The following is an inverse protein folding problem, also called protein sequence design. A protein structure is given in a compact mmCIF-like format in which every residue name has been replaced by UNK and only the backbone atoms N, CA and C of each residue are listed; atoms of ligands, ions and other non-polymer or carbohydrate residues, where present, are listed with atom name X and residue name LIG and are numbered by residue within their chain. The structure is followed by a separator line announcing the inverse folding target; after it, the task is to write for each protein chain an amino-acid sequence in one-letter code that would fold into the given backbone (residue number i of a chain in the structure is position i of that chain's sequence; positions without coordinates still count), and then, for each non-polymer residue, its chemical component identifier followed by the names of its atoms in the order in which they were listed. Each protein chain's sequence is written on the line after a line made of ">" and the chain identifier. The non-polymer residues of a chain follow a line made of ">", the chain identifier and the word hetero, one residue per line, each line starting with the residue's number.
data_IF_249417759422
#
_entry.id   IF_249417759422
#
_cell.length_a   1.000
_cell.length_b   1.000
_cell.length_c   1.000
_cell.angle_alpha   90.00
_cell.angle_beta   90.00
_cell.angle_gamma   90.00
#
_symmetry.space_group_name_H-M   'P 1'
#
loop_
_entity.id
_entity.type
_entity.pdbx_description
1 polymer ?
#
# COMPACT_ATOMS: atom_id res chain seq x y z
N UNK A 1 23.66 51.83 9.88
CA UNK A 1 22.83 51.23 9.90
C UNK A 1 23.27 49.78 9.47
N UNK A 2 23.11 48.77 10.78
CA UNK A 2 21.98 48.41 11.33
C UNK A 2 21.13 48.04 10.29
N UNK A 3 20.50 46.35 10.12
CA UNK A 3 20.38 45.59 11.93
C UNK A 3 19.96 44.45 10.75
N UNK A 4 19.75 42.94 11.27
CA UNK A 4 19.77 42.51 12.52
C UNK A 4 20.28 41.75 12.93
N UNK A 5 20.54 41.38 13.91
CA UNK A 5 21.29 39.86 14.75
C UNK A 5 20.74 38.04 14.58
N UNK A 6 21.62 37.58 13.99
CA UNK A 6 21.49 36.32 15.15
C UNK A 6 22.91 35.18 15.65
N UNK A 7 23.95 35.31 15.12
CA UNK A 7 24.25 34.24 15.83
C UNK A 7 24.36 34.54 17.25
N UNK A 8 23.40 33.61 17.86
CA UNK A 8 22.87 33.02 18.83
C UNK A 8 24.18 32.40 19.57
N UNK A 9 24.71 33.07 20.66
CA UNK A 9 25.65 32.39 21.43
C UNK A 9 25.20 30.87 22.05
N UNK A 10 25.72 29.80 21.07
CA UNK A 10 25.63 27.91 21.51
C UNK A 10 26.01 27.90 22.48
N UNK A 11 25.02 27.89 23.55
CA UNK A 11 25.72 27.97 24.97
C UNK A 11 25.29 26.20 24.71
N UNK A 12 26.93 25.78 24.96
CA UNK A 12 27.20 24.54 25.31
C UNK A 12 26.86 23.76 26.79
N UNK A 13 26.14 22.92 26.32
CA UNK A 13 25.93 21.70 27.79
C UNK A 13 26.43 20.73 27.72
N UNK A 14 26.64 20.02 28.86
CA UNK A 14 27.30 18.73 29.16
C UNK A 14 26.13 17.71 29.39
N UNK A 15 26.22 16.98 28.16
CA UNK A 15 25.21 15.89 28.12
C UNK A 15 26.00 14.60 28.38
N UNK A 16 24.66 13.71 29.27
CA UNK A 16 25.23 12.17 29.33
C UNK A 16 24.96 10.91 28.23
N UNK A 17 26.04 10.72 27.69
CA UNK A 17 25.95 9.62 26.65
C UNK A 17 25.75 8.73 27.09
N UNK A 18 24.65 7.78 27.71
CA UNK A 18 24.19 6.44 27.47
C UNK A 18 24.65 5.25 26.21
N UNK A 19 25.51 4.75 26.01
CA UNK A 19 25.39 3.87 24.66
C UNK A 19 24.66 2.31 25.67
N UNK A 20 23.94 1.84 24.56
CA UNK A 20 23.22 0.54 25.08
C UNK A 20 24.21 -0.32 23.72
N UNK A 21 25.15 -0.89 25.01
CA UNK A 21 26.06 -2.23 25.06
C UNK A 21 26.98 -1.58 25.46
N UNK A 22 28.32 -2.83 25.51
CA UNK A 22 29.50 -2.71 26.29
C UNK A 22 30.40 -1.18 26.53
N UNK A 23 29.51 -0.20 26.16
CA UNK A 23 30.75 1.20 26.12
C UNK A 23 30.32 1.63 27.32
N UNK A 24 31.27 2.23 28.12
CA UNK A 24 30.58 3.09 29.11
C UNK A 24 30.03 4.20 28.75
N UNK A 25 29.52 5.00 29.78
CA UNK A 25 28.55 6.34 29.05
C UNK A 25 29.88 7.28 29.32
N UNK A 26 29.75 8.37 28.73
CA UNK A 26 30.59 9.11 28.23
C UNK A 26 29.90 10.69 28.48
N UNK A 27 30.58 11.69 28.74
CA UNK A 27 29.87 13.37 28.89
C UNK A 27 30.50 13.70 27.33
N UNK A 28 29.60 14.42 26.65
CA UNK A 28 29.48 15.21 25.37
C UNK A 28 29.15 16.60 25.51
N UNK A 29 30.26 17.28 25.02
CA UNK A 29 29.50 19.06 25.04
C UNK A 29 28.92 18.78 23.45
N UNK A 30 28.09 19.72 23.98
CA UNK A 30 27.03 20.01 22.51
C UNK A 30 26.33 21.27 22.45
N UNK A 31 25.99 22.11 21.28
CA UNK A 31 25.36 23.06 21.50
C UNK A 31 23.65 22.85 22.03
N UNK A 32 23.35 24.03 22.86
CA UNK A 32 21.91 23.68 23.49
C UNK A 32 20.37 23.64 22.68
N UNK A 33 20.89 24.24 21.15
CA UNK A 33 20.07 23.70 19.96
C UNK A 33 20.70 23.53 18.60
N UNK A 34 20.31 21.82 18.74
CA UNK A 34 20.99 21.40 17.39
C UNK A 34 19.98 20.64 16.71
N UNK A 35 20.02 20.20 14.93
CA UNK A 35 19.46 19.30 14.36
C UNK A 35 20.16 18.17 14.97
N UNK A 36 18.86 16.97 14.82
CA UNK A 36 19.00 15.86 15.08
C UNK A 36 20.03 15.12 14.02
N UNK A 37 20.01 15.52 12.94
CA UNK A 37 21.45 14.84 11.66
C UNK A 37 22.39 15.38 12.44
N UNK A 38 22.53 16.31 13.00
CA UNK A 38 24.08 17.30 13.27
C UNK A 38 24.15 16.78 14.46
N UNK A 39 23.47 16.88 15.73
CA UNK A 39 23.86 16.03 16.82
C UNK A 39 24.28 14.14 16.26
N UNK A 40 23.84 13.58 15.51
CA UNK A 40 23.78 12.18 15.20
C UNK A 40 25.15 11.94 14.28
N UNK A 41 25.52 13.24 13.31
CA UNK A 41 27.20 13.26 12.38
C UNK A 41 28.13 13.26 13.55
N UNK A 42 27.75 14.26 14.55
CA UNK A 42 28.73 14.01 15.65
C UNK A 42 29.27 13.17 16.46
N UNK A 43 27.85 12.32 16.91
CA UNK A 43 28.31 11.21 17.45
C UNK A 43 28.76 10.28 17.08
N UNK A 44 28.18 9.98 15.97
CA UNK A 44 28.92 9.14 14.85
C UNK A 44 30.10 9.19 14.28
N UNK A 45 31.21 10.34 14.27
CA UNK A 45 32.04 11.26 14.19
C UNK A 45 33.28 10.34 14.98
N UNK A 46 32.57 10.92 15.77
CA UNK A 46 33.21 10.34 17.45
C UNK A 46 34.28 9.94 18.05
N UNK A 47 33.03 7.78 17.14
CA UNK A 47 33.27 6.82 17.51
C UNK A 47 33.36 6.01 16.09
N UNK A 48 33.32 6.60 14.97
CA UNK A 48 33.45 6.19 13.79
C UNK A 48 32.25 4.82 13.71
N UNK A 49 31.34 5.28 13.74
CA UNK A 49 29.86 4.81 13.83
C UNK A 49 29.32 5.13 12.48
N UNK A 50 28.34 3.98 11.86
CA UNK A 50 27.30 4.20 10.81
C UNK A 50 26.61 5.26 11.77
N UNK A 51 26.48 6.51 10.60
CA UNK A 51 25.02 7.22 11.07
C UNK A 51 23.82 6.67 10.86
N UNK A 52 23.36 5.81 9.85
CA UNK A 52 22.38 5.18 9.46
C UNK A 52 21.96 4.34 10.87
N UNK A 53 22.35 3.73 11.28
CA UNK A 53 22.27 2.37 12.17
C UNK A 53 21.89 3.15 13.75
N UNK A 54 22.47 4.67 14.13
CA UNK A 54 22.34 5.29 15.21
C UNK A 54 20.76 5.45 15.40
N UNK A 55 20.20 4.81 16.48
CA UNK A 55 18.70 5.55 17.15
C UNK A 55 19.03 6.25 18.63
N UNK A 56 18.66 7.39 18.53
CA UNK A 56 19.01 8.57 19.71
C UNK A 56 17.71 8.64 20.27
N UNK A 57 18.02 8.31 21.77
CA UNK A 57 16.61 8.25 21.86
C UNK A 57 17.12 9.44 23.63
N UNK A 58 16.01 10.62 23.26
CA UNK A 58 16.38 11.40 24.54
C UNK A 58 14.86 11.56 25.35
N UNK A 59 15.01 11.93 26.73
CA UNK A 59 14.14 11.53 27.68
C UNK A 59 12.78 10.96 27.58
N UNK A 60 12.96 9.51 26.76
CA UNK A 60 12.23 8.65 26.26
C UNK A 60 11.69 8.81 24.92
N UNK A 61 11.89 9.79 24.42
CA UNK A 61 11.37 9.82 23.52
C UNK A 61 12.01 9.74 22.12
N UNK A 62 12.00 9.02 20.74
CA UNK A 62 13.21 8.81 20.07
C UNK A 62 13.43 10.11 19.05
N UNK A 63 14.55 10.18 18.81
CA UNK A 63 14.98 11.13 17.98
C UNK A 63 14.60 11.00 16.42
N UNK A 64 13.88 11.33 15.45
CA UNK A 64 14.32 11.22 13.91
C UNK A 64 14.77 12.44 13.47
N UNK A 65 15.52 12.29 12.24
CA UNK A 65 16.69 13.46 11.94
C UNK A 65 15.40 14.17 11.08
N UNK A 66 14.24 13.93 10.39
CA UNK A 66 13.22 14.41 9.61
C UNK A 66 12.12 14.08 10.17
N UNK A 67 11.29 15.39 10.02
CA UNK A 67 9.38 14.97 10.54
C UNK A 67 8.71 15.43 9.91
N UNK A 68 8.20 14.87 8.91
CA UNK A 68 7.27 15.61 7.95
C UNK A 68 8.34 16.33 6.54
N UNK A 69 9.56 16.42 6.77
CA UNK A 69 10.24 16.70 5.68
C UNK A 69 10.98 17.98 5.83
N UNK A 70 10.67 18.57 7.39
CA UNK A 70 11.70 19.39 7.91
C UNK A 70 12.99 18.88 8.80
N UNK A 71 14.14 19.54 9.16
CA UNK A 71 14.69 19.18 10.29
C UNK A 71 14.55 19.21 11.52
N UNK A 72 14.53 18.60 12.32
CA UNK A 72 14.17 18.57 13.45
C UNK A 72 14.85 19.08 14.61
N UNK A 73 15.07 20.18 15.09
CA UNK A 73 15.90 20.88 15.81
C UNK A 73 15.63 20.60 17.56
N UNK A 74 16.50 19.87 18.34
CA UNK A 74 16.25 19.59 19.69
C UNK A 74 17.06 20.54 20.47
N UNK A 75 16.46 20.67 21.63
CA UNK A 75 16.64 21.52 22.83
C UNK A 75 17.30 20.62 23.76
N UNK A 76 18.53 20.57 23.60
CA UNK A 76 19.35 20.13 25.09
C UNK A 76 20.08 20.72 26.21
N UNK A 77 19.60 20.30 27.83
CA UNK A 77 20.01 20.95 28.48
C UNK A 77 20.90 20.36 29.51
N UNK A 78 22.05 20.99 30.50
CA UNK A 78 22.94 20.60 31.29
C UNK A 78 22.81 19.27 31.74
N UNK A 79 23.66 17.97 31.76
CA UNK A 79 22.78 17.23 32.72
C UNK A 79 22.04 16.52 32.04
N UNK A 80 21.04 16.34 30.86
CA UNK A 80 20.41 15.69 29.83
C UNK A 80 20.91 14.08 29.38
N UNK A 81 20.28 13.05 29.62
CA UNK A 81 20.90 11.95 29.43
C UNK A 81 20.10 11.57 28.00
N UNK A 82 21.67 11.29 26.99
CA UNK A 82 20.98 10.85 25.70
C UNK A 82 21.45 9.44 25.28
N UNK A 83 20.28 8.34 25.17
CA UNK A 83 20.10 7.08 24.94
C UNK A 83 20.90 7.11 23.59
N UNK A 84 21.98 5.72 22.96
CA UNK A 84 22.48 5.74 22.13
C UNK A 84 22.02 3.84 21.70
N UNK A 85 21.12 3.44 20.82
CA UNK A 85 21.31 2.23 20.38
C UNK A 85 21.60 2.26 18.82
N UNK A 86 22.04 0.95 18.95
CA UNK A 86 22.82 0.44 17.74
C UNK A 86 21.72 -0.36 16.82
N UNK A 87 21.03 0.10 16.26
CA UNK A 87 20.22 -1.27 15.05
C UNK A 87 21.12 -1.87 14.41
N UNK A 88 21.57 -3.84 14.44
CA UNK A 88 22.66 -4.48 13.80
C UNK A 88 22.15 -4.42 11.97
N UNK A 89 23.02 -4.44 11.91
CA UNK A 89 22.67 -4.71 10.09
C UNK A 89 21.41 -5.68 9.49
N UNK A 90 20.59 -5.86 8.92
CA UNK A 90 19.65 -6.62 9.04
C UNK A 90 19.82 -7.46 8.17
N UNK A 91 19.67 -9.11 8.81
CA UNK A 91 19.84 -10.19 8.47
C UNK A 91 19.98 -10.12 6.89
N UNK A 92 20.03 -10.98 6.09
CA UNK A 92 20.05 -11.35 4.19
C UNK A 92 18.57 -11.55 4.05
N UNK A 93 18.17 -10.95 3.13
CA UNK A 93 16.54 -11.11 2.60
C UNK A 93 15.66 -12.14 2.14
N UNK A 94 16.59 -13.56 2.36
CA UNK A 94 15.72 -14.50 2.52
C UNK A 94 15.11 -14.96 4.24
N UNK A 95 15.25 -13.73 5.07
CA UNK A 95 14.65 -14.42 6.45
C UNK A 95 13.36 -13.21 6.53
N UNK A 96 13.26 -12.12 5.09
CA UNK A 96 12.17 -11.18 5.76
C UNK A 96 11.03 -11.35 5.63
N UNK A 97 10.82 -12.39 4.76
CA UNK A 97 9.27 -12.49 4.52
C UNK A 97 8.39 -12.80 5.20
N UNK A 98 9.04 -13.16 6.56
CA UNK A 98 8.08 -14.05 7.70
C UNK A 98 8.07 -13.02 8.85
N UNK A 99 8.99 -12.12 8.90
CA UNK A 99 8.94 -11.10 10.21
C UNK A 99 10.02 -9.89 10.11
N UNK A 100 9.03 -9.10 8.74
CA UNK A 100 8.76 -7.43 8.87
C UNK A 100 7.72 -7.28 10.14
N UNK A 101 7.74 -7.31 11.01
CA UNK A 101 7.28 -6.80 12.06
C UNK A 101 8.56 -5.70 12.71
N UNK A 102 8.65 -4.34 12.03
CA UNK A 102 9.02 -3.22 12.39
C UNK A 102 8.37 -2.59 13.00
N UNK A 103 8.42 -2.66 14.45
CA UNK A 103 7.42 -1.90 15.65
C UNK A 103 7.34 -0.53 15.22
N UNK A 104 7.15 0.14 14.33
CA UNK A 104 6.06 1.96 14.64
C UNK A 104 4.77 1.40 14.05
N UNK A 105 3.66 1.25 14.41
CA UNK A 105 2.02 1.54 14.58
C UNK A 105 1.26 0.61 15.22
N UNK A 106 0.73 0.64 16.32
CA UNK A 106 0.15 0.10 17.46
C UNK A 106 -1.27 -0.14 16.51
N UNK A 107 -1.89 -1.36 16.72
CA UNK A 107 -3.57 -1.92 16.09
C UNK A 107 -3.01 -2.68 14.74
N UNK A 108 -2.71 -4.01 14.68
CA UNK A 108 -2.81 -4.82 14.32
C UNK A 108 -3.95 -4.85 12.67
N UNK A 109 -3.85 -3.89 11.41
CA UNK A 109 -4.32 -4.78 10.45
C UNK A 109 -3.13 -4.85 9.39
N UNK A 110 -2.84 -5.89 9.07
CA UNK A 110 -1.66 -6.25 7.78
C UNK A 110 -2.50 -6.19 6.33
N UNK A 111 -1.88 -5.38 5.80
CA UNK A 111 -2.35 -4.95 4.41
C UNK A 111 -1.18 -5.58 3.72
N UNK A 112 -1.76 -6.07 2.54
CA UNK A 112 -1.04 -7.19 1.75
C UNK A 112 0.48 -6.36 1.12
N UNK A 113 1.53 -7.71 1.04
CA UNK A 113 3.19 -6.76 0.41
C UNK A 113 2.93 -6.27 -1.10
N UNK A 114 2.40 -5.60 -1.29
CA UNK A 114 2.64 -4.67 -2.66
C UNK A 114 1.28 -3.53 -2.76
N UNK A 115 2.04 -2.11 -2.64
CA UNK A 115 2.29 -1.15 -3.41
C UNK A 115 3.42 -0.13 -2.61
N UNK A 116 3.68 0.38 -3.96
CA UNK A 116 4.38 1.69 -4.02
C UNK A 116 4.30 2.74 -2.79
N UNK A 117 5.27 3.35 -2.31
CA UNK A 117 5.06 4.09 -1.38
C UNK A 117 4.24 5.60 -1.38
N UNK A 118 4.15 6.18 -2.56
CA UNK A 118 2.78 6.89 -3.00
C UNK A 118 1.61 6.87 -2.62
N UNK A 119 1.40 5.69 -2.65
CA UNK A 119 0.49 4.61 -1.81
C UNK A 119 0.00 4.93 -0.03
N UNK A 120 1.03 4.17 0.37
CA UNK A 120 1.14 4.77 1.95
C UNK A 120 0.85 6.34 2.22
N UNK A 121 1.67 7.22 1.19
CA UNK A 121 1.85 8.59 1.63
C UNK A 121 0.19 9.16 1.71
N UNK A 122 -0.85 8.04 0.68
CA UNK A 122 -1.92 8.71 0.40
C UNK A 122 -3.17 8.59 1.27
N UNK A 123 -2.82 6.97 1.95
CA UNK A 123 -3.74 6.05 2.92
C UNK A 123 -3.29 6.81 3.98
N UNK A 124 -2.41 7.65 4.81
CA UNK A 124 -2.10 8.55 5.72
C UNK A 124 -2.93 9.80 5.99
N UNK A 125 -2.88 10.55 4.09
CA UNK A 125 -3.36 11.86 4.79
C UNK A 125 -5.08 11.37 4.21
N UNK A 126 -4.83 10.54 3.98
CA UNK A 126 -6.92 9.89 4.12
C UNK A 126 -7.58 9.65 5.29
N UNK A 127 -6.51 9.18 6.27
CA UNK A 127 -6.86 8.67 7.73
C UNK A 127 -7.04 9.95 8.64
N UNK A 128 -6.04 10.79 8.47
CA UNK A 128 -5.77 11.70 9.03
C UNK A 128 -6.89 13.10 8.62
N UNK A 129 -7.41 13.31 7.67
CA UNK A 129 -8.13 14.60 7.37
C UNK A 129 -9.69 14.12 7.14
N UNK A 130 -10.07 12.48 7.11
CA UNK A 130 -11.04 11.90 6.81
C UNK A 130 -12.26 11.43 7.71
N UNK A 131 -11.46 10.54 8.87
CA UNK A 131 -11.78 9.54 9.54
C UNK A 131 -12.50 8.19 8.54
N UNK A 132 -12.00 7.99 7.73
CA UNK A 132 -12.93 6.70 7.09
C UNK A 132 -12.16 5.63 7.30
N UNK A 133 -13.52 4.39 7.73
CA UNK A 133 -12.83 3.18 8.43
C UNK A 133 -12.37 2.53 7.50
N UNK A 134 -11.40 1.61 8.29
CA UNK A 134 -9.99 0.68 7.60
C UNK A 134 -10.94 0.00 6.39
N UNK A 135 -12.16 -0.64 6.95
CA UNK A 135 -12.93 -1.47 5.35
C UNK A 135 -12.53 -0.84 4.35
N UNK A 136 -13.27 0.23 4.28
CA UNK A 136 -13.51 0.99 3.01
C UNK A 136 -11.86 1.43 2.57
N UNK A 137 -10.84 1.60 2.97
CA UNK A 137 -9.85 1.94 2.73
C UNK A 137 -9.16 0.61 1.84
N UNK A 138 -9.37 -0.34 2.74
CA UNK A 138 -8.64 -1.67 2.78
C UNK A 138 -9.69 -1.88 0.90
N UNK A 139 -11.21 -1.92 0.54
CA UNK A 139 -11.63 -2.30 -0.72
C UNK A 139 -11.12 -1.10 -1.81
N UNK A 140 -11.35 -0.40 -1.01
CA UNK A 140 -10.27 1.44 -2.42
C UNK A 140 -8.64 0.57 -2.96
N UNK A 141 -8.08 0.13 -2.09
CA UNK A 141 -6.98 -0.07 -2.49
C UNK A 141 -6.80 -1.69 -3.60
N UNK A 142 -7.44 -2.32 -2.85
CA UNK A 142 -7.63 -3.75 -3.39
C UNK A 142 -8.13 -3.73 -4.74
N UNK A 143 -8.85 -2.87 -5.56
CA UNK A 143 -9.41 -3.09 -6.67
C UNK A 143 -8.48 -1.74 -7.58
N UNK A 144 -8.34 -2.16 -8.66
CA UNK A 144 -7.17 -1.22 -9.69
C UNK A 144 -8.19 0.08 -9.91
N UNK A 145 -6.96 1.05 -10.06
CA UNK A 145 -7.83 2.09 -10.33
C UNK A 145 -8.07 2.66 -12.07
N UNK A 146 -8.12 1.98 -12.02
CA UNK A 146 -8.77 1.16 -13.71
C UNK A 146 -10.39 0.96 -13.22
N UNK A 147 -10.93 -0.34 -12.59
CA UNK A 147 -11.62 -0.28 -12.22
C UNK A 147 -12.45 1.01 -11.41
N UNK A 148 -11.96 1.61 -10.59
CA UNK A 148 -12.54 2.57 -10.09
C UNK A 148 -13.18 4.10 -11.08
N UNK A 149 -11.66 3.92 -12.17
CA UNK A 149 -12.73 5.42 -13.09
C UNK A 149 -13.70 4.33 -13.77
N UNK A 150 -13.86 3.41 -14.35
CA UNK A 150 -14.78 2.53 -15.07
C UNK A 150 -16.20 2.46 -14.21
N UNK A 151 -16.07 2.56 -12.88
CA UNK A 151 -17.47 2.41 -12.00
C UNK A 151 -17.71 3.32 -11.56
N UNK A 152 -17.18 4.85 -11.41
CA UNK A 152 -17.26 6.32 -11.54
C UNK A 152 -18.00 6.81 -12.89
N UNK A 153 -16.99 6.35 -13.97
CA UNK A 153 -18.11 6.75 -15.07
C UNK A 153 -19.01 6.01 -15.35
N UNK A 154 -19.54 4.71 -15.06
CA UNK A 154 -20.86 3.78 -14.84
C UNK A 154 -21.60 4.63 -14.34
N UNK A 155 -21.44 5.31 -12.92
CA UNK A 155 -22.16 6.30 -12.33
C UNK A 155 -22.56 7.95 -12.64
N UNK A 156 -21.90 7.97 -13.53
CA UNK A 156 -21.76 9.16 -14.20
C UNK A 156 -23.12 8.88 -15.32
N UNK A 157 -22.62 8.00 -15.96
CA UNK A 157 -23.45 7.79 -17.62
C UNK A 157 -24.97 7.38 -16.64
N UNK A 158 -25.13 6.64 -15.40
CA UNK A 158 -26.16 6.37 -14.94
C UNK A 158 -27.27 7.80 -14.65
N UNK A 159 -26.51 8.48 -13.80
CA UNK A 159 -27.34 9.78 -13.72
C UNK A 159 -27.43 10.73 -14.62
N UNK A 160 -26.83 10.38 -16.12
CA UNK A 160 -26.87 11.18 -17.44
C UNK A 160 -28.35 10.33 -18.03
N UNK A 161 -28.68 9.25 -17.76
CA UNK A 161 -29.36 8.36 -18.18
C UNK A 161 -30.19 8.52 -17.51
N UNK A 162 -30.89 8.68 -15.92
CA UNK A 162 -32.09 9.41 -15.26
C UNK A 162 -32.77 10.50 -15.54
N UNK A 163 -31.93 11.58 -16.50
CA UNK A 163 -31.79 12.90 -16.30
C UNK A 163 -33.03 12.46 -18.08
N UNK A 164 -32.65 12.46 -18.95
CA UNK A 164 -33.40 11.66 -20.03
C UNK A 164 -33.99 10.73 -19.94
N UNK A 165 -34.69 10.37 -18.75
CA UNK A 165 -36.00 9.21 -18.78
C UNK A 165 -35.71 8.15 -19.41
N UNK A 166 -34.36 7.68 -19.93
CA UNK A 166 -33.59 6.60 -20.59
C UNK A 166 -33.30 5.69 -19.84
N UNK A 167 -33.15 5.91 -18.42
CA UNK A 167 -32.97 4.75 -17.36
C UNK A 167 -33.15 3.21 -17.47
N UNK A 168 -34.33 2.49 -18.01
CA UNK A 168 -34.20 1.77 -18.08
C UNK A 168 -33.40 0.99 -19.51
N UNK A 169 -33.37 2.09 -20.23
CA UNK A 169 -33.11 1.42 -21.40
C UNK A 169 -31.52 1.52 -21.78
N UNK A 170 -30.93 1.77 -20.27
CA UNK A 170 -28.95 2.01 -19.94
C UNK A 170 -28.93 0.79 -19.03
N UNK A 171 -30.11 0.38 -18.19
CA UNK A 171 -30.03 -0.54 -17.50
C UNK A 171 -30.07 -1.60 -18.19
N UNK A 172 -31.02 -2.12 -19.55
CA UNK A 172 -30.93 -2.74 -20.38
C UNK A 172 -29.60 -3.36 -21.37
N UNK A 173 -29.49 -2.26 -21.74
CA UNK A 173 -28.29 -1.96 -22.34
C UNK A 173 -26.48 -2.22 -21.82
N UNK A 174 -27.14 -2.24 -20.21
CA UNK A 174 -26.01 -3.04 -19.49
C UNK A 174 -25.53 -3.81 -19.13
N UNK A 175 -27.09 -4.43 -18.99
CA UNK A 175 -27.58 -6.14 -19.24
C UNK A 175 -27.09 -6.81 -19.91
N UNK A 176 -27.11 -6.65 -20.83
CA UNK A 176 -26.77 -6.95 -22.43
C UNK A 176 -25.40 -7.16 -22.44
N UNK A 177 -24.75 -6.28 -22.10
CA UNK A 177 -23.57 -5.59 -22.24
C UNK A 177 -22.76 -6.25 -21.64
N UNK A 178 -22.85 -6.80 -20.25
CA UNK A 178 -22.36 -7.59 -19.16
C UNK A 178 -22.64 -9.05 -19.47
N UNK A 179 -23.58 -8.98 -19.91
CA UNK A 179 -23.71 -10.77 -20.89
C UNK A 179 -23.19 -11.27 -22.14
N UNK A 180 -22.96 -10.35 -22.93
CA UNK A 180 -22.03 -10.53 -24.02
C UNK A 180 -20.68 -10.67 -23.68
N UNK A 181 -20.16 -9.55 -22.78
CA UNK A 181 -18.82 -9.64 -21.96
C UNK A 181 -18.64 -10.97 -20.74
N UNK A 182 -19.33 -11.86 -20.94
CA UNK A 182 -19.42 -12.69 -20.12
C UNK A 182 -19.65 -14.51 -20.78
N UNK A 183 -20.07 -13.93 -22.20
CA UNK A 183 -20.13 -14.66 -22.80
C UNK A 183 -19.27 -15.41 -23.64
N UNK A 184 -18.06 -15.17 -23.22
CA UNK A 184 -16.11 -15.14 -23.60
C UNK A 184 -16.28 -17.13 -24.16
N UNK A 185 -15.44 -17.26 -25.10
CA UNK A 185 -15.09 -18.12 -25.81
C UNK A 185 -15.24 -19.67 -24.86
N UNK A 186 -16.39 -19.91 -25.18
CA UNK A 186 -16.60 -21.39 -24.53
C UNK A 186 -15.70 -22.31 -25.63
N UNK A 187 -14.88 -23.39 -24.42
CA UNK A 187 -13.60 -24.13 -25.35
C UNK A 187 -15.27 -25.74 -25.47
N UNK A 188 -15.09 -26.36 -26.54
CA UNK A 188 -15.57 -27.44 -26.97
C UNK A 188 -15.36 -28.23 -26.01
N UNK A 189 -16.51 -29.07 -25.17
CA UNK A 189 -16.44 -29.78 -24.34
C UNK A 189 -17.16 -29.52 -22.86
N UNK A 190 -17.60 -27.72 -22.88
CA UNK A 190 -17.60 -27.63 -20.99
C UNK A 190 -19.33 -27.96 -21.42
N UNK A 191 -19.71 -28.51 -20.06
CA UNK A 191 -20.96 -28.83 -19.67
C UNK A 191 -22.19 -27.95 -20.05
N UNK A 192 -23.14 -28.32 -21.19
CA UNK A 192 -24.30 -27.47 -21.16
C UNK A 192 -25.61 -27.84 -20.96
N UNK A 193 -26.28 -27.14 -20.67
CA UNK A 193 -27.30 -27.59 -20.12
C UNK A 193 -28.03 -28.26 -20.64
N UNK A 194 -27.61 -29.01 -22.40
CA UNK A 194 -28.35 -30.03 -22.90
C UNK A 194 -27.26 -31.41 -22.53
N UNK A 195 -25.63 -31.34 -22.02
CA UNK A 195 -25.19 -32.33 -21.91
C UNK A 195 -25.15 -33.01 -20.22
N UNK A 196 -26.37 -32.39 -19.47
CA UNK A 196 -27.43 -32.88 -18.27
C UNK A 196 -27.61 -33.91 -18.95
N UNK A 197 -28.65 -33.86 -20.06
CA UNK A 197 -29.91 -34.71 -20.57
C UNK A 197 -29.17 -35.97 -21.44
N UNK A 198 -27.77 -35.54 -21.96
CA UNK A 198 -27.48 -36.31 -23.10
C UNK A 198 -25.61 -35.57 -23.12
N UNK A 199 -24.90 -36.61 -22.28
CA UNK A 199 -23.87 -36.81 -21.82
C UNK A 199 -22.74 -36.54 -23.41
N UNK A 200 -23.48 -37.56 -24.34
CA UNK A 200 -22.27 -38.09 -25.59
C UNK A 200 -22.95 -37.27 -26.82
N UNK A 201 -23.22 -36.51 -26.40
CA UNK A 201 -24.42 -35.42 -27.18
C UNK A 201 -24.23 -36.47 -28.69
N UNK A 202 -25.48 -37.47 -28.50
CA UNK A 202 -26.01 -38.12 -29.43
C UNK A 202 -27.56 -37.86 -29.94
N UNK A 203 -27.58 -37.68 -31.01
CA UNK A 203 -28.54 -37.39 -31.72
C UNK A 203 -29.88 -38.06 -31.52
N UNK A 204 -31.21 -37.70 -30.97
CA UNK A 204 -31.82 -37.83 -30.43
C UNK A 204 -32.78 -38.84 -31.14
N UNK A 205 -33.11 -40.10 -31.46
CA UNK A 205 -33.57 -41.09 -32.52
C UNK A 205 -34.96 -40.73 -32.86
N UNK A 206 -34.57 -39.80 -34.28
CA UNK A 206 -36.28 -39.27 -34.81
C UNK A 206 -36.04 -37.71 -34.98
N UNK A 207 -34.32 -37.22 -34.78
CA UNK A 207 -34.65 -35.84 -35.12
C UNK A 207 -33.96 -35.90 -36.74
N UNK A 208 -34.65 -34.47 -37.41
CA UNK A 208 -34.10 -35.04 -38.84
C UNK A 208 -33.05 -34.26 -39.21
N UNK A 209 -31.87 -35.58 -39.15
CA UNK A 209 -30.18 -35.49 -39.30
C UNK A 209 -30.11 -34.87 -40.89
N UNK A 210 -29.14 -34.04 -41.32
CA UNK A 210 -28.63 -33.55 -42.59
C UNK A 210 -27.89 -34.91 -43.20
N UNK A 211 -27.13 -35.68 -42.33
CA UNK A 211 -26.67 -36.76 -43.15
C UNK A 211 -27.54 -38.14 -43.56
N UNK A 212 -28.69 -37.86 -42.67
CA UNK A 212 -29.32 -38.86 -42.91
C UNK A 212 -30.37 -38.62 -43.91
N UNK A 213 -30.97 -37.45 -44.19
CA UNK A 213 -31.45 -37.28 -45.66
C UNK A 213 -30.77 -37.20 -46.99
N UNK A 214 -29.29 -36.68 -46.90
CA UNK A 214 -28.48 -36.87 -47.82
C UNK A 214 -27.54 -38.11 -48.18
N UNK A 215 -27.92 -39.00 -47.23
CA UNK A 215 -28.15 -40.27 -47.28
C UNK A 215 -28.78 -41.07 -48.24
N UNK A 216 -30.21 -40.83 -47.85
CA UNK A 216 -31.75 -41.49 -48.29
C UNK A 216 -31.76 -40.87 -49.58
N UNK A 217 -31.13 -39.64 -49.67
CA UNK A 217 -31.23 -38.96 -51.36
C UNK A 217 -30.35 -39.33 -51.82
N UNK A 218 -29.79 -39.84 -51.67
CA UNK A 218 -28.23 -40.69 -52.80
C UNK A 218 -28.61 -42.07 -53.09
N UNK A 219 -29.19 -42.85 -52.17
CA UNK A 219 -29.85 -44.36 -52.07
C UNK A 219 -31.09 -44.20 -52.94
N UNK A 220 -31.70 -43.05 -53.41
CA UNK A 220 -33.01 -42.86 -53.62
C UNK A 220 -34.12 -43.06 -53.10
N UNK A 221 -34.21 -43.26 -52.02
CA UNK A 221 -35.36 -43.59 -51.02
C UNK A 221 -35.86 -42.51 -50.38
N UNK A 222 -37.37 -41.86 -51.26
CA UNK A 222 -37.95 -40.84 -51.08
C UNK A 222 -39.45 -41.29 -51.13
#
# INVERSE_FOLDING_TARGET
>A
MNEIKSEEEKKIVEIFLKIIGPSPPCRFNVPSSIKVHELRKMIAGNRNMPIENLKLVLRGNVLHDSENGDDKVVQLNNGDSLIVAFKPKPPPKHFRDEFDDDDDDELRFQLPPSTSKWKRKFFHILRDRLKFPDMLLMVLFSVSLKVWIMIVTWFILASIARRYDVAPLFLLATGFGLIFYNLGHRKQGELSAYSVFNEDFRELPGTLNADHIDRDIRAGRF
#
